data_IF_394442531037
#
_entry.id   IF_394442531037
#
_cell.length_a   1.000
_cell.length_b   1.000
_cell.length_c   1.000
_cell.angle_alpha   90.00
_cell.angle_beta   90.00
_cell.angle_gamma   90.00
#
_symmetry.space_group_name_H-M   'P 1'
#
loop_
_entity.id
_entity.type
_entity.pdbx_description
1 polymer ?
#
# COMPACT_ATOMS: atom_id res chain seq x y z
N UNK A 1 -5.38 25.39 9.25
CA UNK A 1 -4.51 26.94 8.14
C UNK A 1 -3.40 26.48 8.17
N UNK A 2 -2.96 27.73 6.73
CA UNK A 2 -1.70 27.42 6.46
C UNK A 2 -1.39 29.03 6.79
N UNK A 3 -0.16 29.43 7.36
CA UNK A 3 0.37 30.75 7.02
C UNK A 3 1.07 31.27 5.69
N UNK A 4 0.28 32.38 5.37
CA UNK A 4 1.00 32.39 4.18
C UNK A 4 1.50 34.26 4.28
N UNK A 5 2.27 34.75 3.72
CA UNK A 5 2.25 36.50 3.28
C UNK A 5 1.49 37.42 3.36
N UNK A 6 -0.03 36.61 2.92
CA UNK A 6 -1.25 37.31 2.49
C UNK A 6 -1.96 36.99 4.04
N UNK A 7 -2.20 36.26 4.76
CA UNK A 7 -2.48 35.99 5.95
C UNK A 7 -2.79 34.24 5.78
N UNK A 8 -3.87 34.15 6.90
CA UNK A 8 -3.99 32.36 6.64
C UNK A 8 -5.08 32.36 5.89
N UNK A 9 -4.75 30.74 4.92
CA UNK A 9 -5.80 30.26 4.51
C UNK A 9 -6.36 28.76 5.26
N UNK A 10 -7.02 28.30 4.27
CA UNK A 10 -7.23 26.85 4.68
C UNK A 10 -6.23 25.59 4.05
N UNK A 11 -5.29 24.60 4.90
CA UNK A 11 -4.72 23.81 4.39
C UNK A 11 -4.84 22.64 3.21
N UNK A 12 -4.70 22.52 1.54
CA UNK A 12 -4.64 21.88 0.99
C UNK A 12 -5.16 20.47 1.74
N UNK A 13 -6.53 20.04 1.30
CA UNK A 13 -6.74 18.52 1.43
C UNK A 13 -7.31 17.41 0.26
N UNK A 14 -6.26 17.45 -0.57
CA UNK A 14 -6.87 16.93 -1.38
C UNK A 14 -7.71 17.35 -2.76
N UNK A 15 -7.62 17.27 -4.40
CA UNK A 15 -8.74 17.65 -4.94
C UNK A 15 -10.08 17.37 -4.70
N UNK A 16 -10.41 16.39 -4.03
CA UNK A 16 -12.04 16.25 -3.39
C UNK A 16 -12.39 17.36 -2.37
N UNK A 17 -11.44 18.10 -1.74
CA UNK A 17 -12.05 18.72 -0.98
C UNK A 17 -11.31 20.50 -1.79
N UNK A 18 -10.43 20.69 -1.82
CA UNK A 18 -9.82 21.99 -2.69
C UNK A 18 -8.80 21.93 -3.41
N UNK A 19 -8.07 22.76 -3.88
CA UNK A 19 -6.89 23.22 -4.72
C UNK A 19 -5.63 22.79 -4.48
N UNK A 20 -4.76 22.78 -5.06
CA UNK A 20 -2.82 23.13 -4.31
C UNK A 20 -2.37 24.77 -4.26
N UNK A 21 -3.32 25.39 -5.47
CA UNK A 21 -2.81 26.42 -4.90
C UNK A 21 -3.21 27.42 -3.90
N UNK A 22 -1.98 28.30 -3.69
CA UNK A 22 -1.77 29.18 -2.84
C UNK A 22 -2.93 30.35 -2.32
N UNK A 23 -4.14 30.22 -2.74
CA UNK A 23 -4.72 31.24 -2.62
C UNK A 23 -6.46 31.31 -1.75
N UNK A 24 -6.93 31.88 -0.95
CA UNK A 24 -8.15 31.41 -0.26
C UNK A 24 -9.12 31.42 -1.18
N UNK A 25 -9.52 32.06 -2.52
CA UNK A 25 -10.13 30.77 -3.54
C UNK A 25 -10.25 29.51 -3.73
N UNK A 26 -8.98 29.28 -4.07
CA UNK A 26 -8.52 27.89 -4.28
C UNK A 26 -8.47 26.54 -2.92
N UNK A 27 -8.37 27.30 -1.52
CA UNK A 27 -8.25 26.82 -1.10
C UNK A 27 -9.90 26.92 -0.20
N UNK A 28 -10.85 27.41 -0.68
CA UNK A 28 -11.83 26.89 0.20
C UNK A 28 -12.80 25.97 -0.47
N UNK A 29 -13.15 24.75 0.82
CA UNK A 29 -14.19 23.56 0.01
C UNK A 29 -15.11 23.73 -0.61
N UNK A 30 -14.89 22.50 -1.92
CA UNK A 30 -15.88 23.16 -3.13
C UNK A 30 -16.41 21.42 -2.59
N UNK A 31 -17.83 21.95 -2.45
CA UNK A 31 -18.67 20.21 -2.80
C UNK A 31 -18.84 19.88 -4.18
N UNK A 32 -18.88 20.70 -5.11
CA UNK A 32 -19.03 19.87 -6.52
C UNK A 32 -17.86 19.13 -6.48
N UNK A 33 -16.93 19.04 -5.82
CA UNK A 33 -15.27 18.19 -6.11
C UNK A 33 -15.65 17.00 -5.82
N UNK A 34 -16.71 16.66 -4.99
CA UNK A 34 -17.19 15.29 -4.52
C UNK A 34 -17.32 14.20 -6.36
N UNK A 35 -18.10 15.43 -6.97
CA UNK A 35 -18.63 14.20 -8.08
C UNK A 35 -17.42 14.41 -8.85
N UNK A 36 -16.67 15.57 -9.33
CA UNK A 36 -15.45 15.32 -9.88
C UNK A 36 -14.67 14.28 -9.52
N UNK A 37 -14.48 13.86 -8.22
CA UNK A 37 -13.68 13.06 -7.22
C UNK A 37 -14.44 11.84 -8.09
N UNK A 38 -15.22 11.41 -7.64
CA UNK A 38 -16.66 10.00 -8.52
C UNK A 38 -16.56 10.12 -9.58
N UNK A 39 -16.29 11.11 -10.60
CA UNK A 39 -16.10 10.72 -12.33
C UNK A 39 -14.46 10.64 -12.29
N UNK A 40 -13.49 11.23 -11.85
CA UNK A 40 -12.67 10.73 -11.98
C UNK A 40 -12.03 9.14 -11.26
N UNK A 41 -12.55 8.75 -10.64
CA UNK A 41 -12.87 7.46 -9.84
C UNK A 41 -13.46 6.32 -10.91
N UNK A 42 -14.28 6.63 -10.89
CA UNK A 42 -15.17 6.12 -12.06
C UNK A 42 -14.30 5.70 -13.21
N UNK A 43 -13.80 6.76 -13.83
CA UNK A 43 -13.29 6.81 -15.20
C UNK A 43 -11.50 5.94 -15.03
N UNK A 44 -10.96 6.47 -14.06
CA UNK A 44 -9.56 5.38 -13.83
C UNK A 44 -9.90 4.06 -13.47
N UNK A 45 -11.19 3.54 -12.95
CA UNK A 45 -11.49 2.14 -12.56
C UNK A 45 -11.64 1.51 -13.96
N UNK A 46 -12.27 1.90 -14.54
CA UNK A 46 -12.73 1.67 -15.86
C UNK A 46 -11.53 0.96 -16.22
N UNK A 47 -10.39 2.17 -16.64
CA UNK A 47 -9.96 1.97 -17.78
C UNK A 47 -8.72 1.09 -16.68
N UNK A 48 -7.75 0.90 -15.55
CA UNK A 48 -7.69 -0.31 -15.01
C UNK A 48 -8.15 -1.41 -15.10
N UNK A 49 -9.43 -1.96 -15.57
CA UNK A 49 -10.40 -2.64 -15.91
C UNK A 49 -10.14 -3.22 -17.31
N UNK A 50 -9.86 -2.36 -18.15
CA UNK A 50 -9.31 -2.13 -19.26
C UNK A 50 -7.73 -2.78 -19.84
N UNK A 51 -7.62 -2.41 -18.97
CA UNK A 51 -5.76 -2.78 -18.90
C UNK A 51 -5.33 -3.88 -18.07
N UNK A 52 -6.13 -4.23 -16.96
CA UNK A 52 -5.99 -5.70 -16.83
C UNK A 52 -6.23 -6.62 -17.62
N UNK A 53 -7.02 -6.47 -18.13
CA UNK A 53 -7.69 -7.27 -19.76
C UNK A 53 -6.55 -7.84 -20.82
N UNK A 54 -5.96 -6.78 -20.93
CA UNK A 54 -4.66 -6.17 -22.21
C UNK A 54 -3.82 -7.36 -22.53
N UNK A 55 -3.72 -7.31 -23.54
CA UNK A 55 -2.83 -7.82 -24.21
C UNK A 55 -1.52 -8.22 -24.33
N UNK A 56 -0.94 -7.75 -23.23
CA UNK A 56 0.96 -7.74 -22.69
C UNK A 56 0.61 -9.25 -22.00
N UNK A 57 2.08 -9.75 -22.57
CA UNK A 57 2.19 -11.36 -22.04
C UNK A 57 3.35 -11.08 -21.08
N UNK A 58 3.16 -11.95 -20.23
CA UNK A 58 4.31 -12.18 -19.07
C UNK A 58 5.69 -11.91 -19.54
N UNK A 59 6.53 -12.42 -20.38
CA UNK A 59 7.48 -11.76 -21.34
C UNK A 59 7.51 -10.36 -21.30
N UNK A 60 6.54 -9.59 -22.20
CA UNK A 60 6.47 -8.01 -22.45
C UNK A 60 6.75 -7.54 -20.39
N UNK A 61 6.18 -8.03 -19.60
CA UNK A 61 6.55 -7.83 -18.19
C UNK A 61 7.65 -7.73 -17.82
N UNK A 62 8.85 -8.94 -18.18
CA UNK A 62 9.83 -9.35 -17.78
C UNK A 62 10.56 -8.81 -18.83
N UNK A 63 10.15 -7.98 -19.63
CA UNK A 63 11.03 -7.01 -20.43
C UNK A 63 11.81 -5.60 -19.59
N UNK A 64 10.05 -5.10 -19.23
CA UNK A 64 10.11 -4.26 -18.37
C UNK A 64 10.67 -3.86 -17.52
N UNK A 65 10.99 -5.18 -16.17
CA UNK A 65 11.52 -5.84 -15.12
C UNK A 65 13.24 -5.60 -15.68
N UNK A 66 13.61 -6.34 -16.26
CA UNK A 66 15.05 -6.01 -17.14
C UNK A 66 15.39 -5.06 -17.36
N UNK A 67 14.67 -3.70 -17.98
CA UNK A 67 15.13 -2.67 -18.47
C UNK A 67 15.49 -1.53 -17.14
N UNK A 68 14.16 -1.93 -16.15
CA UNK A 68 14.33 -0.92 -15.16
C UNK A 68 14.71 -1.70 -14.15
N UNK A 69 15.60 -2.75 -13.64
CA UNK A 69 15.95 -3.44 -12.54
C UNK A 69 17.57 -2.92 -12.57
N UNK A 70 17.96 -2.55 -11.37
CA UNK A 70 19.56 -2.57 -11.08
C UNK A 70 20.31 -3.92 -11.95
N UNK A 71 21.42 -3.68 -12.43
CA UNK A 71 22.00 -4.86 -13.43
C UNK A 71 22.39 -5.87 -11.71
N UNK A 72 22.46 -5.47 -10.56
CA UNK A 72 22.79 -6.68 -9.04
C UNK A 72 21.27 -7.77 -9.56
N UNK A 73 20.42 -7.51 -10.06
CA UNK A 73 19.61 -8.74 -10.46
C UNK A 73 19.21 -8.94 -11.61
N UNK A 74 20.27 -8.89 -12.68
CA UNK A 74 19.85 -9.84 -13.86
C UNK A 74 19.94 -10.89 -13.79
N UNK A 75 20.26 -11.80 -12.81
CA UNK A 75 20.48 -13.21 -12.36
C UNK A 75 19.11 -13.64 -12.19
N UNK A 76 18.23 -12.94 -11.46
CA UNK A 76 16.96 -13.01 -11.09
C UNK A 76 16.07 -12.75 -12.21
N UNK A 77 16.34 -12.30 -13.12
CA UNK A 77 15.24 -11.57 -13.88
C UNK A 77 15.68 -12.87 -14.67
N UNK A 78 16.77 -13.12 -15.13
CA UNK A 78 17.25 -14.33 -16.19
C UNK A 78 16.35 -15.49 -15.43
N UNK A 79 15.89 -15.87 -14.58
CA UNK A 79 15.80 -16.91 -13.78
C UNK A 79 13.89 -17.04 -13.70
N UNK A 80 13.44 -15.84 -13.83
CA UNK A 80 12.26 -15.73 -14.30
C UNK A 80 11.95 -15.87 -15.86
N UNK A 81 12.45 -15.69 -16.62
CA UNK A 81 12.67 -15.45 -17.96
C UNK A 81 12.78 -17.19 -18.30
N UNK A 82 13.67 -17.97 -17.82
CA UNK A 82 14.06 -19.21 -17.93
C UNK A 82 12.79 -20.12 -17.15
N UNK A 83 11.83 -19.37 -16.39
CA UNK A 83 10.42 -20.32 -15.83
C UNK A 83 9.86 -20.29 -16.57
N UNK A 84 9.53 -19.08 -17.45
CA UNK A 84 8.69 -18.82 -18.53
C UNK A 84 8.52 -19.55 -19.59
N UNK A 85 10.00 -19.87 -19.87
CA UNK A 85 10.15 -20.23 -21.45
C UNK A 85 10.40 -21.99 -20.80
N UNK A 86 10.74 -22.24 -19.77
CA UNK A 86 10.00 -23.88 -19.49
C UNK A 86 8.76 -24.19 -19.23
N UNK A 87 7.72 -23.08 -18.72
CA UNK A 87 6.47 -23.75 -19.03
C UNK A 87 6.00 -23.46 -20.41
N UNK A 88 6.41 -22.74 -21.27
CA UNK A 88 6.74 -22.98 -22.38
C UNK A 88 6.90 -23.64 -23.66
N UNK A 89 8.16 -24.74 -23.17
CA UNK A 89 8.46 -25.66 -23.61
C UNK A 89 7.89 -26.94 -23.20
N UNK A 90 7.08 -26.72 -22.13
CA UNK A 90 6.42 -27.84 -21.68
C UNK A 90 4.61 -27.71 -22.29
N UNK A 91 5.08 -27.17 -23.26
CA UNK A 91 3.59 -27.19 -23.69
C UNK A 91 2.02 -26.15 -23.21
N UNK A 92 2.79 -25.23 -22.25
CA UNK A 92 1.75 -24.40 -21.52
C UNK A 92 1.92 -23.17 -21.93
N UNK A 93 1.15 -22.89 -22.23
CA UNK A 93 0.70 -21.59 -23.67
C UNK A 93 0.54 -20.61 -22.54
N UNK A 94 2.13 -19.77 -22.34
CA UNK A 94 2.09 -18.72 -21.63
C UNK A 94 1.60 -17.46 -22.18
N UNK A 95 0.97 -17.30 -23.46
CA UNK A 95 0.62 -15.98 -24.27
C UNK A 95 -0.55 -16.00 -24.76
N UNK A 96 -1.45 -17.18 -24.86
CA UNK A 96 -2.92 -17.96 -24.95
C UNK A 96 -3.42 -18.55 -24.45
N UNK A 97 -3.95 -18.45 -23.62
CA UNK A 97 -4.20 -19.70 -22.36
C UNK A 97 -5.67 -20.22 -22.84
N UNK A 98 -5.71 -21.87 -22.84
CA UNK A 98 -6.92 -22.39 -22.63
C UNK A 98 -6.95 -23.37 -21.48
N UNK A 99 -7.20 -23.48 -20.16
CA UNK A 99 -7.03 -23.82 -18.70
C UNK A 99 -6.23 -23.88 -18.02
N UNK A 100 -5.56 -23.59 -16.52
CA UNK A 100 -5.19 -23.78 -16.07
C UNK A 100 -3.96 -22.17 -15.14
N UNK A 101 -3.87 -21.56 -16.39
CA UNK A 101 -2.86 -20.30 -16.40
C UNK A 101 -3.74 -19.45 -16.22
N UNK A 102 -5.08 -19.29 -16.21
CA UNK A 102 -5.98 -17.75 -16.44
C UNK A 102 -5.38 -16.17 -15.83
N UNK A 103 -4.95 -16.78 -14.42
CA UNK A 103 -4.66 -15.68 -13.02
C UNK A 103 -3.33 -15.27 -13.92
N UNK A 104 -2.43 -15.89 -14.24
CA UNK A 104 -1.25 -15.26 -14.99
C UNK A 104 -1.45 -13.85 -16.15
N UNK A 105 -2.91 -13.86 -17.27
CA UNK A 105 -3.08 -13.01 -18.18
C UNK A 105 -4.00 -11.98 -17.39
N UNK A 106 -4.77 -12.35 -16.62
CA UNK A 106 -6.04 -11.42 -16.09
C UNK A 106 -5.40 -11.17 -14.64
N UNK A 107 -4.52 -10.16 -14.26
CA UNK A 107 -4.71 -10.40 -12.86
C UNK A 107 -5.35 -9.35 -12.33
N UNK A 108 -6.17 -10.15 -11.50
CA UNK A 108 -7.16 -9.61 -10.33
C UNK A 108 -6.36 -8.54 -9.65
N UNK A 109 -7.03 -6.85 -9.53
CA UNK A 109 -6.42 -5.97 -9.11
C UNK A 109 -7.61 -5.36 -8.06
N UNK A 110 -7.43 -4.74 -7.09
CA UNK A 110 -8.77 -4.06 -6.24
C UNK A 110 -7.90 -3.19 -6.18
N UNK A 111 -8.91 -1.91 -5.73
CA UNK A 111 -8.51 -0.63 -5.54
C UNK A 111 -9.17 -0.29 -4.06
N UNK A 112 -7.98 0.57 -3.62
CA UNK A 112 -7.86 0.93 -2.07
C UNK A 112 -8.46 2.54 -1.80
N UNK A 113 -8.13 3.00 -0.56
CA UNK A 113 -8.24 4.80 -0.39
C UNK A 113 -7.98 4.64 0.78
N UNK A 114 -8.23 5.78 1.90
CA UNK A 114 -8.06 5.96 2.97
C UNK A 114 -9.49 6.17 3.72
N UNK A 115 -10.45 6.02 3.79
CA UNK A 115 -11.93 6.48 4.21
C UNK A 115 -11.63 7.63 5.15
N UNK A 116 -11.50 8.79 4.56
CA UNK A 116 -11.30 9.66 5.02
C UNK A 116 -12.66 10.52 5.34
N UNK A 117 -13.13 10.80 4.44
CA UNK A 117 -14.14 12.38 3.88
C UNK A 117 -15.30 11.19 3.91
N UNK A 118 -16.23 11.44 4.82
CA UNK A 118 -17.24 10.50 5.73
C UNK A 118 -18.64 10.62 4.77
N UNK A 119 -18.48 11.68 4.20
CA UNK A 119 -19.81 12.49 3.35
C UNK A 119 -19.80 11.33 1.86
N UNK A 120 -19.00 11.84 1.31
CA UNK A 120 -18.17 10.77 0.04
C UNK A 120 -18.53 9.21 0.57
N UNK A 121 -18.05 8.47 1.67
CA UNK A 121 -17.69 7.24 1.82
C UNK A 121 -19.39 7.33 2.57
N UNK A 122 -20.11 7.97 2.82
CA UNK A 122 -21.96 7.49 3.40
C UNK A 122 -22.65 7.30 1.97
N UNK A 123 -22.19 8.39 0.79
CA UNK A 123 -22.69 8.49 -0.22
C UNK A 123 -22.50 6.69 -1.32
N UNK A 124 -21.54 6.72 -1.03
CA UNK A 124 -20.89 5.56 -1.75
C UNK A 124 -21.32 3.92 -1.01
N UNK A 125 -22.40 4.19 0.37
CA UNK A 125 -22.10 3.02 0.42
C UNK A 125 -23.78 2.29 0.09
N UNK A 126 -24.08 0.95 0.23
CA UNK A 126 -25.09 0.22 -0.49
C UNK A 126 -25.08 -0.96 0.23
N UNK A 127 -26.53 -1.48 0.15
CA UNK A 127 -26.59 -2.35 0.57
C UNK A 127 -26.88 -3.32 -0.15
N UNK A 128 -26.45 -5.19 0.88
CA UNK A 128 -26.45 -5.93 0.21
C UNK A 128 -27.35 -7.22 1.09
N UNK A 129 -28.40 -7.40 0.05
CA UNK A 129 -29.47 -8.34 1.12
C UNK A 129 -28.44 -10.37 0.54
N UNK A 130 -28.29 -10.14 1.74
CA UNK A 130 -27.40 -11.94 2.20
C UNK A 130 -28.66 -12.86 1.68
N UNK A 131 -28.86 -13.59 0.39
CA UNK A 131 -29.92 -14.65 0.18
C UNK A 131 -29.58 -15.61 0.97
N UNK A 132 -28.84 -16.18 1.72
CA UNK A 132 -28.81 -17.29 2.66
C UNK A 132 -29.18 -16.67 3.88
N UNK A 133 -28.99 -15.75 4.44
CA UNK A 133 -28.89 -15.47 5.83
C UNK A 133 -30.82 -14.59 5.91
N UNK A 134 -30.54 -13.72 5.15
CA UNK A 134 -31.45 -12.61 4.67
C UNK A 134 -31.33 -11.56 5.36
N UNK A 135 -30.09 -11.00 5.58
CA UNK A 135 -29.79 -10.00 6.44
C UNK A 135 -29.35 -8.77 5.78
N UNK A 136 -29.39 -7.93 5.88
CA UNK A 136 -29.18 -6.53 5.06
C UNK A 136 -27.44 -6.55 5.45
N UNK A 137 -26.85 -6.39 5.23
CA UNK A 137 -25.26 -6.52 4.55
C UNK A 137 -25.15 -4.85 4.23
N UNK A 138 -24.29 -4.16 4.57
CA UNK A 138 -23.79 -2.85 3.71
C UNK A 138 -22.36 -2.95 3.17
N UNK A 139 -21.80 -2.31 2.10
CA UNK A 139 -20.42 -2.26 1.60
C UNK A 139 -20.35 -0.66 0.95
N UNK A 140 -19.55 -0.49 1.27
CA UNK A 140 -18.97 1.03 0.94
C UNK A 140 -18.06 0.80 -0.84
N UNK A 141 -18.60 0.78 -1.77
CA UNK A 141 -18.74 0.79 -3.05
C UNK A 141 -17.31 2.17 -3.60
N UNK A 142 -16.97 2.68 -2.92
CA UNK A 142 -16.07 3.28 -2.90
C UNK A 142 -14.91 2.50 -3.72
N UNK A 143 -14.70 1.76 -2.71
CA UNK A 143 -13.65 1.03 -3.11
C UNK A 143 -13.91 -0.35 -2.43
N UNK A 144 -12.31 -1.91 -2.88
CA UNK A 144 -12.98 -2.80 -2.43
C UNK A 144 -12.88 -2.87 -1.15
N UNK A 145 -11.30 -2.09 -0.56
CA UNK A 145 -10.60 -2.11 0.51
C UNK A 145 -10.85 -0.76 0.97
N UNK A 146 -10.62 -0.26 2.55
CA UNK A 146 -10.53 1.12 2.85
C UNK A 146 -10.03 0.97 4.15
N UNK A 147 -9.06 1.86 4.82
CA UNK A 147 -8.30 2.28 6.20
C UNK A 147 -8.83 3.06 6.67
N UNK A 148 -8.73 3.47 7.30
CA UNK A 148 -8.33 4.29 8.56
C UNK A 148 -6.76 4.62 8.94
N UNK A 149 -6.90 5.95 8.88
CA UNK A 149 -4.98 6.41 9.30
C UNK A 149 -4.98 6.88 10.25
N UNK A 150 -3.52 7.22 10.42
CA UNK A 150 -3.36 7.08 11.70
C UNK A 150 -3.75 8.34 12.27
N UNK A 151 -4.00 9.60 12.04
CA UNK A 151 -4.73 10.71 13.18
C UNK A 151 -6.66 10.50 13.09
N UNK A 152 -6.68 8.95 12.56
CA UNK A 152 -8.42 9.47 12.12
C UNK A 152 -8.55 8.06 12.77
N UNK A 153 -8.46 7.03 14.11
CA UNK A 153 -8.21 5.35 14.38
C UNK A 153 -8.45 5.51 15.80
N UNK A 154 -9.29 7.08 16.26
CA UNK A 154 -9.71 7.38 17.55
C UNK A 154 -10.68 5.87 18.09
N UNK A 155 -10.72 5.03 18.80
CA UNK A 155 -11.67 4.56 18.90
C UNK A 155 -13.18 4.55 18.70
N UNK A 156 -13.47 5.69 19.45
CA UNK A 156 -14.97 6.39 19.52
C UNK A 156 -15.28 7.58 18.57
N UNK A 157 -13.86 7.78 17.61
CA UNK A 157 -13.73 8.32 17.00
C UNK A 157 -15.23 7.87 15.26
N UNK A 158 -15.90 8.26 14.68
CA UNK A 158 -16.36 8.68 13.88
C UNK A 158 -16.09 7.34 12.08
N UNK A 159 -14.97 7.85 11.90
CA UNK A 159 -14.10 6.92 10.99
C UNK A 159 -14.04 5.43 11.69
N UNK A 160 -13.46 5.03 12.89
CA UNK A 160 -13.62 3.27 13.30
C UNK A 160 -15.27 3.14 13.04
N UNK A 161 -16.34 3.83 13.75
CA UNK A 161 -17.25 3.26 14.05
C UNK A 161 -18.08 3.24 12.25
N UNK A 162 -17.64 4.27 11.37
CA UNK A 162 -18.12 3.82 9.88
C UNK A 162 -17.83 3.10 9.49
N UNK A 163 -16.46 2.54 9.28
CA UNK A 163 -15.94 1.31 9.18
C UNK A 163 -16.17 0.22 10.03
N UNK A 164 -16.55 0.23 11.24
CA UNK A 164 -17.07 -1.06 12.27
C UNK A 164 -18.25 -1.45 11.03
N UNK A 165 -19.58 -0.84 10.80
CA UNK A 165 -20.40 -1.02 9.72
C UNK A 165 -20.85 -1.61 8.60
N UNK A 166 -19.35 -1.58 7.98
CA UNK A 166 -19.23 -2.37 6.47
C UNK A 166 -18.68 -3.83 6.36
N UNK A 167 -18.91 -4.01 5.34
CA UNK A 167 -18.26 -5.35 5.41
C UNK A 167 -16.83 -5.89 4.33
N UNK A 168 -16.70 -4.37 3.26
CA UNK A 168 -15.06 -4.10 3.19
C UNK A 168 -14.22 -4.83 3.92
N UNK A 169 -12.73 -5.37 3.44
CA UNK A 169 -11.56 -5.50 3.95
C UNK A 169 -11.18 -4.42 4.68
N UNK A 170 -10.90 -3.90 6.02
CA UNK A 170 -10.54 -3.00 6.64
C UNK A 170 -8.79 -3.02 6.84
N UNK A 171 -8.04 -1.60 6.51
CA UNK A 171 -7.29 -1.35 7.19
C UNK A 171 -7.20 -0.71 8.31
N UNK A 172 -5.96 -0.79 9.27
CA UNK A 172 -5.60 0.47 10.02
C UNK A 172 -4.13 0.96 10.46
N UNK A 173 -4.00 2.04 10.16
CA UNK A 173 -2.30 2.45 9.69
C UNK A 173 -2.28 2.59 11.58
N UNK A 174 -0.74 1.56 11.95
CA UNK A 174 0.20 1.55 12.97
C UNK A 174 1.04 2.27 13.25
N UNK A 175 0.85 3.10 13.79
CA UNK A 175 2.05 4.26 13.62
C UNK A 175 3.09 3.41 15.18
N UNK A 176 3.86 4.62 15.72
CA UNK A 176 4.76 4.09 17.02
C UNK A 176 4.24 3.73 17.58
N UNK A 177 3.68 5.29 18.30
CA UNK A 177 2.72 5.13 19.42
C UNK A 177 1.90 4.39 19.84
N UNK A 178 1.27 3.21 19.06
CA UNK A 178 0.46 2.31 19.15
C UNK A 178 0.38 1.19 20.38
N UNK A 179 -0.18 1.38 20.89
CA UNK A 179 -0.17 0.48 22.68
C UNK A 179 -0.79 -0.88 22.08
N UNK A 180 -0.10 -2.05 22.74
CA UNK A 180 -1.01 -3.37 22.62
C UNK A 180 -2.39 -3.73 22.83
N UNK A 181 -3.07 -2.63 23.98
CA UNK A 181 -4.20 -2.62 24.35
C UNK A 181 -5.12 -1.57 23.52
N UNK A 182 -4.39 -0.65 22.65
CA UNK A 182 -5.43 0.20 22.29
C UNK A 182 -5.38 -0.93 20.63
N UNK A 183 -4.28 -1.17 19.89
CA UNK A 183 -4.77 -2.09 18.90
C UNK A 183 -5.65 -3.21 19.24
N UNK A 184 -5.58 -3.92 20.02
CA UNK A 184 -6.31 -5.34 20.30
C UNK A 184 -7.83 -4.21 20.54
N UNK A 185 -8.56 -3.30 21.29
CA UNK A 185 -9.46 -2.64 21.36
C UNK A 185 -10.09 -2.30 19.72
N UNK A 186 -9.18 -1.73 19.22
CA UNK A 186 -9.31 -1.50 17.27
C UNK A 186 -9.65 -2.59 16.76
N UNK A 187 -9.10 -3.91 16.87
CA UNK A 187 -9.35 -5.23 16.32
C UNK A 187 -10.64 -5.88 16.06
N UNK A 188 -11.03 -5.75 18.15
CA UNK A 188 -12.01 -6.06 18.62
C UNK A 188 -13.16 -5.48 17.72
N UNK A 189 -13.29 -4.37 17.95
CA UNK A 189 -14.04 -3.45 17.55
C UNK A 189 -14.36 -3.49 15.79
N UNK A 190 -13.59 -3.73 14.81
CA UNK A 190 -13.38 -3.46 13.47
C UNK A 190 -13.55 -4.84 13.16
N UNK A 191 -13.52 -6.12 13.57
CA UNK A 191 -13.32 -7.76 13.49
C UNK A 191 -13.85 -8.39 14.53
N UNK A 192 -15.47 -8.17 15.04
CA UNK A 192 -15.60 -8.57 16.31
C UNK A 192 -15.74 -10.46 15.96
N UNK A 193 -16.52 -10.74 14.61
CA UNK A 193 -16.39 -12.14 14.88
C UNK A 193 -14.94 -12.36 14.70
N UNK A 194 -13.51 -12.29 14.91
CA UNK A 194 -12.39 -12.45 14.15
C UNK A 194 -12.13 -13.20 12.82
N UNK A 195 -12.75 -12.62 11.97
CA UNK A 195 -12.86 -13.14 11.17
C UNK A 195 -11.23 -13.19 9.91
N UNK A 196 -10.67 -14.37 9.06
CA UNK A 196 -9.78 -14.37 8.46
C UNK A 196 -9.83 -13.28 7.43
N UNK A 197 -8.92 -12.24 7.03
CA UNK A 197 -8.75 -11.86 5.88
C UNK A 197 -9.27 -9.99 6.17
N UNK A 198 -10.42 -9.80 7.13
CA UNK A 198 -11.25 -8.92 7.27
C UNK A 198 -10.55 -7.58 7.86
N UNK A 199 -9.29 -7.81 8.17
CA UNK A 199 -8.47 -6.75 9.18
C UNK A 199 -6.98 -7.03 8.60
N UNK A 200 -6.22 -5.74 7.91
CA UNK A 200 -5.06 -5.19 7.67
C UNK A 200 -4.48 -4.45 8.50
N UNK A 201 -3.38 -4.46 9.32
CA UNK A 201 -2.89 -3.72 10.30
C UNK A 201 -1.52 -3.11 9.20
N UNK A 202 -1.53 -2.40 9.01
CA UNK A 202 -0.48 -1.33 7.68
C UNK A 202 0.70 -0.91 9.09
N UNK A 203 1.93 -0.73 9.41
CA UNK A 203 2.50 -0.73 10.37
C UNK A 203 3.54 0.32 9.38
N UNK A 204 3.66 1.69 10.56
CA UNK A 204 4.22 2.59 9.75
C UNK A 204 5.29 3.11 10.71
N UNK A 205 6.12 2.27 11.29
CA UNK A 205 6.63 3.29 12.75
C UNK A 205 8.20 4.07 12.59
N UNK A 206 8.47 3.97 11.44
CA UNK A 206 9.77 4.68 10.93
C UNK A 206 11.10 3.56 11.03
N UNK A 207 12.02 3.54 10.53
CA UNK A 207 13.58 2.60 10.38
C UNK A 207 13.54 2.68 11.49
N UNK A 208 13.77 3.36 12.43
CA UNK A 208 14.71 3.81 13.85
C UNK A 208 13.49 3.43 15.30
N UNK A 209 12.31 3.45 14.91
CA UNK A 209 11.55 3.00 16.15
C UNK A 209 10.93 1.47 15.53
N UNK A 210 10.91 0.69 14.80
CA UNK A 210 10.12 -0.30 14.65
C UNK A 210 10.82 -1.44 15.22
N UNK A 211 12.00 -1.66 15.46
CA UNK A 211 12.22 -2.86 15.96
C UNK A 211 12.17 -2.81 17.27
N UNK A 212 11.37 -1.66 17.74
CA UNK A 212 11.15 -1.83 19.92
C UNK A 212 9.62 -1.92 19.70
N UNK A 213 9.22 -1.04 18.60
CA UNK A 213 7.56 -0.80 18.75
C UNK A 213 6.99 -2.22 18.01
N UNK A 214 7.21 -2.64 17.67
CA UNK A 214 6.10 -4.00 16.73
C UNK A 214 6.26 -5.40 16.94
N UNK A 215 7.52 -5.52 17.99
CA UNK A 215 7.77 -7.28 18.50
C UNK A 215 6.05 -6.83 19.76
N UNK A 216 6.03 -6.18 20.33
CA UNK A 216 5.47 -6.15 21.36
C UNK A 216 3.61 -6.05 21.08
N UNK A 217 3.31 -5.75 19.96
CA UNK A 217 2.78 -5.69 19.14
C UNK A 217 2.19 -7.05 18.81
N UNK A 218 3.29 -7.28 17.70
CA UNK A 218 3.23 -9.27 16.88
C UNK A 218 2.66 -10.07 18.62
N UNK A 219 3.31 -10.20 19.84
CA UNK A 219 3.14 -10.81 20.64
C UNK A 219 2.01 -10.87 21.47
N UNK A 220 1.33 -9.86 20.97
CA UNK A 220 0.19 -9.22 21.85
C UNK A 220 -1.25 -9.86 21.21
N UNK A 221 -1.28 -9.42 19.62
CA UNK A 221 -1.94 -10.23 18.25
C UNK A 221 -2.20 -11.33 18.30
N UNK A 222 -0.81 -12.11 18.43
CA UNK A 222 -0.79 -13.65 18.81
C UNK A 222 -1.33 -14.30 20.00
N UNK A 223 -0.81 -13.71 20.98
CA UNK A 223 -1.38 -13.90 21.80
C UNK A 223 -3.02 -13.82 22.11
N UNK A 224 -3.61 -13.06 22.05
CA UNK A 224 -5.29 -13.09 21.86
C UNK A 224 -6.18 -13.44 20.91
N UNK A 225 -4.81 -14.83 20.10
CA UNK A 225 -5.38 -14.99 19.10
C UNK A 225 -6.24 -14.50 17.52
N UNK A 226 -6.02 -13.23 17.52
CA UNK A 226 -6.87 -12.35 16.76
C UNK A 226 -6.02 -12.83 15.06
N UNK A 227 -7.01 -12.79 14.41
CA UNK A 227 -6.70 -12.94 12.60
C UNK A 227 -6.65 -11.29 11.82
N UNK A 228 -5.25 -11.35 11.69
CA UNK A 228 -4.97 -9.74 11.05
C UNK A 228 -4.32 -10.45 10.05
N UNK A 229 -3.90 -9.35 9.08
CA UNK A 229 -3.04 -9.19 7.91
C UNK A 229 -2.09 -8.25 8.52
N UNK A 230 -0.78 -8.70 8.15
CA UNK A 230 0.51 -7.47 8.70
C UNK A 230 1.22 -7.10 7.35
N UNK A 231 1.01 -5.90 6.91
CA UNK A 231 1.60 -5.15 6.07
C UNK A 231 2.53 -3.69 6.64
N UNK A 232 3.32 -3.91 5.77
CA UNK A 232 4.31 -2.68 6.43
C UNK A 232 4.47 -1.01 5.12
N UNK A 233 3.80 -0.05 5.54
CA UNK A 233 4.16 1.09 4.93
C UNK A 233 5.60 1.97 5.53
N UNK A 234 6.77 1.43 4.95
CA UNK A 234 8.06 1.99 5.17
C UNK A 234 8.11 3.43 4.51
N UNK A 235 6.98 3.80 4.16
CA UNK A 235 6.99 5.13 3.60
C UNK A 235 6.82 6.00 4.72
N UNK A 236 5.87 6.63 5.05
CA UNK A 236 5.32 7.56 6.12
C UNK A 236 5.81 7.63 7.27
N UNK A 237 6.75 6.28 7.90
CA UNK A 237 7.96 6.61 9.27
C UNK A 237 8.65 7.27 8.73
N UNK A 238 9.37 7.46 7.11
CA UNK A 238 11.01 7.78 6.73
C UNK A 238 10.82 8.78 6.31
N UNK A 239 9.74 9.87 6.48
CA UNK A 239 9.65 11.29 5.83
C UNK A 239 10.82 12.36 6.65
N UNK A 240 11.35 12.95 5.39
CA UNK A 240 12.73 14.03 6.48
C UNK A 240 12.97 14.79 5.47
N UNK A 241 13.03 16.01 6.26
CA UNK A 241 13.18 17.35 5.64
C UNK A 241 14.35 17.35 4.96
N UNK A 242 14.88 18.17 3.88
CA UNK A 242 15.96 18.16 3.51
C UNK A 242 16.37 20.03 3.81
N UNK A 243 17.78 20.66 3.57
CA UNK A 243 18.40 21.77 3.75
C UNK A 243 17.59 22.77 3.38
N UNK A 244 16.68 22.80 1.91
CA UNK A 244 15.65 23.30 1.11
C UNK A 244 14.56 23.49 1.51
N UNK A 245 14.31 22.38 2.61
CA UNK A 245 12.72 22.21 3.21
C UNK A 245 12.44 21.45 2.28
N UNK A 246 12.03 21.05 1.27
CA UNK A 246 11.52 19.77 0.92
C UNK A 246 11.16 18.47 1.62
N UNK A 247 10.49 17.77 1.31
CA UNK A 247 10.31 16.27 2.26
C UNK A 247 10.76 15.81 1.34
N UNK A 248 11.35 15.17 1.80
CA UNK A 248 11.92 13.49 0.74
C UNK A 248 12.12 12.16 1.67
N UNK A 249 12.24 11.19 1.21
CA UNK A 249 12.28 9.72 1.88
C UNK A 249 13.72 9.32 1.32
N UNK A 250 14.66 9.07 1.80
CA UNK A 250 15.99 7.92 1.97
C UNK A 250 15.26 6.71 1.25
N UNK A 251 15.55 5.60 0.57
CA UNK A 251 15.41 4.85 0.04
C UNK A 251 16.29 3.66 0.90
N UNK A 252 17.18 4.19 1.24
CA UNK A 252 17.59 2.89 2.24
C UNK A 252 17.04 2.71 3.90
N UNK A 253 16.46 4.42 4.15
CA UNK A 253 15.61 3.85 5.35
C UNK A 253 14.23 3.38 5.14
N UNK A 254 13.70 3.05 4.14
CA UNK A 254 12.63 3.06 3.39
C UNK A 254 13.22 1.14 3.45
N UNK A 255 14.25 0.80 3.24
CA UNK A 255 14.36 -0.77 3.03
C UNK A 255 14.64 -1.10 4.32
N UNK A 256 15.25 -0.36 4.71
CA UNK A 256 15.74 -0.79 6.87
C UNK A 256 14.66 -0.79 7.40
N UNK A 257 13.36 -0.02 7.02
CA UNK A 257 11.76 -0.53 7.76
C UNK A 257 12.02 -1.22 7.20
N UNK A 258 11.46 -1.98 5.71
CA UNK A 258 10.74 -3.21 5.76
C UNK A 258 12.19 -4.26 5.98
N UNK A 259 13.59 -4.48 5.85
CA UNK A 259 14.03 -5.44 7.08
C UNK A 259 13.70 -5.69 8.40
N UNK A 260 13.70 -4.47 9.27
CA UNK A 260 13.70 -4.57 10.86
C UNK A 260 12.16 -5.49 10.59
N UNK A 261 10.93 -4.65 9.73
CA UNK A 261 9.55 -5.43 9.99
C UNK A 261 9.26 -7.24 9.67
N UNK A 262 10.23 -7.89 8.79
CA UNK A 262 10.27 -9.24 8.55
C UNK A 262 11.04 -9.45 9.67
N UNK A 263 12.29 -8.80 9.88
CA UNK A 263 13.48 -9.44 11.45
C UNK A 263 12.19 -9.91 12.47
N UNK A 264 11.55 -8.88 13.02
CA UNK A 264 10.46 -8.93 13.93
C UNK A 264 9.71 -10.21 13.42
N UNK A 265 9.01 -10.13 12.28
CA UNK A 265 7.64 -11.18 12.40
C UNK A 265 8.73 -12.67 12.36
N UNK A 266 10.44 -13.08 11.99
CA UNK A 266 11.28 -14.09 11.93
C UNK A 266 11.17 -14.57 13.68
N UNK A 267 11.21 -13.09 14.35
CA UNK A 267 11.43 -13.49 15.84
C UNK A 267 10.54 -14.13 16.38
N UNK A 268 9.33 -13.43 16.30
CA UNK A 268 8.10 -13.86 16.98
C UNK A 268 6.84 -14.88 16.07
N UNK A 269 7.57 -15.57 15.22
CA UNK A 269 7.16 -16.67 14.34
C UNK A 269 5.62 -15.97 13.84
N UNK A 270 5.75 -15.16 13.32
CA UNK A 270 4.31 -14.30 12.83
C UNK A 270 4.46 -14.07 11.24
N UNK A 271 3.63 -13.53 10.49
CA UNK A 271 3.70 -13.74 8.78
C UNK A 271 3.51 -12.60 8.29
N UNK A 272 4.91 -11.89 7.44
CA UNK A 272 4.77 -10.87 7.13
C UNK A 272 4.17 -10.60 5.54
N UNK A 273 3.12 -10.23 5.95
CA UNK A 273 1.62 -10.30 4.86
C UNK A 273 1.37 -9.35 3.64
N UNK A 274 2.22 -8.42 3.85
CA UNK A 274 2.37 -7.29 2.55
C UNK A 274 2.95 -6.37 2.40
N UNK A 275 3.53 -5.83 1.94
CA UNK A 275 3.29 -4.52 2.36
C UNK A 275 2.54 -3.15 0.92
N UNK A 276 2.51 -1.72 1.80
CA UNK A 276 1.95 -0.55 1.33
C UNK A 276 2.73 0.71 0.80
N UNK A 277 2.97 1.00 -0.74
CA UNK A 277 3.99 1.50 -1.03
C UNK A 277 2.95 2.97 -1.67
N UNK A 278 4.00 3.84 -1.36
CA UNK A 278 3.41 5.04 -2.41
C UNK A 278 4.54 5.10 -3.60
N UNK A 279 3.61 4.95 -5.18
CA UNK A 279 4.84 5.02 -6.23
C UNK A 279 4.02 5.75 -7.15
N UNK A 280 4.67 5.52 -8.19
CA UNK A 280 4.43 6.21 -9.63
C UNK A 280 5.12 5.48 -10.91
N UNK A 281 4.62 5.03 -11.81
CA UNK A 281 5.42 4.45 -12.85
C UNK A 281 6.15 5.70 -14.09
N UNK A 282 6.53 6.75 -13.46
CA UNK A 282 7.09 7.77 -14.12
C UNK A 282 8.45 7.34 -13.83
N UNK A 283 9.44 7.36 -14.45
CA UNK A 283 10.99 6.66 -14.71
C UNK A 283 11.20 7.96 -14.33
N UNK A 284 11.06 9.14 -14.55
CA UNK A 284 11.69 10.37 -14.30
C UNK A 284 11.74 11.02 -12.86
N UNK A 285 10.92 10.87 -12.45
CA UNK A 285 10.11 11.43 -10.81
C UNK A 285 11.18 11.16 -10.05
N UNK A 286 11.61 12.57 -9.00
CA UNK A 286 12.90 12.88 -8.14
C UNK A 286 12.63 12.99 -7.25
N UNK A 287 11.83 12.15 -6.60
CA UNK A 287 11.01 12.18 -5.35
C UNK A 287 11.87 12.01 -4.21
N UNK A 288 12.19 10.91 -4.06
CA UNK A 288 12.89 9.77 -2.38
C UNK A 288 14.24 10.23 -3.31
N UNK A 289 14.80 10.09 -2.37
CA UNK A 289 16.71 9.88 -2.49
C UNK A 289 17.25 8.73 -2.60
N UNK A 290 18.15 8.02 -3.03
CA UNK A 290 18.86 7.32 -3.79
C UNK A 290 18.08 6.29 -4.66
N UNK A 291 18.44 5.10 -4.17
CA UNK A 291 18.19 4.14 -5.39
C UNK A 291 19.30 3.25 -6.34
N UNK A 292 19.29 2.31 -7.03
CA UNK A 292 20.70 1.97 -7.68
C UNK A 292 20.79 2.20 -9.10
N UNK A 293 19.58 2.57 -9.73
CA UNK A 293 19.62 3.07 -10.64
C UNK A 293 19.06 5.02 -10.88
N UNK A 294 20.40 5.28 -11.53
CA UNK A 294 19.84 6.58 -11.91
C UNK A 294 20.10 7.93 -10.34
N UNK A 295 20.79 7.30 -9.27
CA UNK A 295 20.44 8.17 -7.79
C UNK A 295 20.23 8.99 -7.49
N UNK A 296 19.16 9.52 -7.10
CA UNK A 296 18.81 10.80 -6.21
C UNK A 296 19.41 11.15 -5.61
N UNK A 297 20.23 12.45 -5.63
CA UNK A 297 21.03 13.39 -4.50
C UNK A 297 19.63 13.98 -4.03
N UNK A 298 20.37 14.82 -3.31
CA UNK A 298 19.29 16.46 -2.67
C UNK A 298 19.20 17.20 -3.82
N UNK A 299 20.42 17.53 -4.95
CA UNK A 299 20.36 18.57 -5.71
C UNK A 299 19.63 18.17 -6.42
N UNK A 300 19.06 17.11 -6.91
CA UNK A 300 18.22 16.61 -8.46
C UNK A 300 16.95 16.37 -7.87
N UNK A 301 16.47 16.51 -6.72
CA UNK A 301 15.67 16.70 -6.23
C UNK A 301 14.21 17.48 -7.05
N UNK A 302 14.87 18.97 -7.23
CA UNK A 302 13.99 19.83 -7.89
C UNK A 302 13.79 19.42 -9.85
N UNK A 303 14.60 18.34 -9.65
CA UNK A 303 14.58 18.15 -11.37
C UNK A 303 13.29 17.85 -11.71
N UNK A 304 12.69 17.34 -10.89
CA UNK A 304 11.14 16.69 -11.48
C UNK A 304 10.04 15.85 -10.23
N UNK A 305 10.03 17.33 -9.07
CA UNK A 305 9.16 16.70 -8.29
C UNK A 305 7.59 16.74 -8.40
N UNK A 306 6.90 15.91 -9.02
CA UNK A 306 5.52 16.19 -8.85
C UNK A 306 4.43 16.01 -7.64
N UNK A 307 4.58 15.19 -6.60
CA UNK A 307 4.23 15.25 -5.74
C UNK A 307 3.24 16.53 -5.24
N UNK A 308 2.08 16.63 -4.72
CA UNK A 308 1.13 18.01 -4.24
C UNK A 308 1.01 17.43 -2.56
N UNK A 309 1.52 15.80 -2.57
CA UNK A 309 1.66 15.59 -0.70
C UNK A 309 2.73 15.08 -0.45
N UNK A 310 3.03 13.78 -0.66
CA UNK A 310 4.52 12.93 -0.15
C UNK A 310 4.92 12.31 -1.20
N UNK A 311 6.28 12.32 -0.96
CA UNK A 311 7.39 11.77 -1.72
C UNK A 311 7.36 10.26 -2.63
N UNK A 312 7.02 10.02 -3.69
CA UNK A 312 6.73 8.74 -3.77
C UNK A 312 8.04 7.52 -4.49
N UNK A 313 8.00 6.33 -4.57
CA UNK A 313 8.74 5.80 -5.23
C UNK A 313 8.81 5.90 -6.55
N UNK A 314 9.70 6.46 -7.94
CA UNK A 314 9.69 6.64 -8.80
C UNK A 314 9.43 4.90 -9.87
N UNK A 315 9.65 5.10 -10.91
CA UNK A 315 9.57 3.27 -11.37
C UNK A 315 10.38 2.72 -11.12
N UNK A 316 12.08 2.47 -11.26
CA UNK A 316 13.06 2.32 -10.91
C UNK A 316 13.02 1.88 -9.34
N UNK A 317 13.33 2.87 -8.60
CA UNK A 317 13.25 2.50 -7.31
C UNK A 317 11.80 1.58 -6.58
N UNK A 318 10.55 1.29 -7.43
CA UNK A 318 9.73 0.37 -6.98
C UNK A 318 9.97 -1.06 -7.44
N UNK A 319 10.56 -1.33 -8.71
CA UNK A 319 10.88 -2.46 -9.53
C UNK A 319 12.29 -2.72 -8.23
N UNK A 320 13.42 -2.28 -7.93
CA UNK A 320 14.08 -2.74 -6.79
C UNK A 320 13.87 -2.99 -5.39
N UNK A 321 12.37 -1.80 -4.95
CA UNK A 321 12.00 -2.72 -3.81
C UNK A 321 10.86 -3.96 -3.76
N UNK A 322 10.46 -4.29 -4.80
CA UNK A 322 9.95 -5.35 -5.63
C UNK A 322 11.15 -6.92 -5.10
N UNK A 323 12.10 -6.45 -6.06
CA UNK A 323 13.37 -7.16 -5.99
C UNK A 323 13.74 -7.25 -4.39
N UNK A 324 13.86 -6.56 -3.64
CA UNK A 324 14.62 -6.83 -2.31
C UNK A 324 13.34 -7.16 -1.37
N UNK A 325 12.04 -7.10 -1.14
CA UNK A 325 11.21 -8.10 -0.79
C UNK A 325 10.76 -9.40 -1.17
N UNK A 326 11.15 -9.28 -2.32
CA UNK A 326 10.92 -10.74 -2.78
C UNK A 326 12.15 -11.94 -2.55
N UNK A 327 13.50 -11.39 -2.42
CA UNK A 327 14.36 -12.01 -1.68
C UNK A 327 14.63 -11.99 -0.21
N UNK A 328 13.64 -11.39 0.64
CA UNK A 328 13.24 -11.58 1.90
C UNK A 328 12.76 -13.34 1.87
N UNK A 329 11.26 -13.25 0.99
CA UNK A 329 10.32 -13.45 0.66
C UNK A 329 10.75 -15.25 0.24
N UNK A 330 11.64 -15.11 -0.46
CA UNK A 330 12.21 -16.44 -0.93
C UNK A 330 13.42 -16.77 0.07
N UNK A 331 14.09 -16.22 1.36
CA UNK A 331 14.77 -16.87 2.16
C UNK A 331 13.51 -17.24 3.39
N UNK A 332 12.29 -16.84 3.77
CA UNK A 332 11.49 -17.47 4.81
C UNK A 332 11.42 -18.77 4.03
N UNK A 333 10.77 -18.84 2.78
CA UNK A 333 10.51 -19.89 2.35
C UNK A 333 11.40 -21.14 2.11
N UNK A 334 12.77 -21.21 1.88
CA UNK A 334 13.63 -21.79 1.85
C UNK A 334 14.18 -22.33 3.24
N UNK A 335 13.93 -21.66 4.34
CA UNK A 335 13.96 -21.70 6.08
C UNK A 335 12.80 -22.58 6.50
N UNK A 336 11.56 -22.32 5.98
CA UNK A 336 10.57 -23.63 6.32
C UNK A 336 10.98 -24.70 5.75
N UNK A 337 10.93 -24.57 4.65
CA UNK A 337 11.49 -26.11 3.66
C UNK A 337 12.79 -26.77 4.50
N UNK A 338 13.79 -26.33 4.84
CA UNK A 338 14.89 -26.88 5.86
C UNK A 338 14.47 -27.60 7.29
N UNK A 339 13.21 -26.55 7.64
CA UNK A 339 12.74 -27.17 8.87
C UNK A 339 11.82 -27.95 9.02
N UNK A 340 11.22 -28.33 8.03
CA UNK A 340 10.25 -29.35 7.34
C UNK A 340 11.27 -30.52 7.28
N UNK A 341 12.20 -30.53 6.61
CA UNK A 341 12.93 -31.88 5.76
C UNK A 341 14.64 -32.19 7.28
N UNK A 342 13.98 -31.50 8.18
CA UNK A 342 14.70 -32.09 9.50
C UNK A 342 13.74 -32.59 10.52
N UNK A 343 12.44 -32.42 10.64
CA UNK A 343 11.43 -33.66 11.38
C UNK A 343 10.78 -34.67 10.46
#
# INVERSE_FOLDING_TARGET
MESTPNGEIPVFRGDIVNSPESTLEARTPDPERLLRAYSQSAASLNMLRALAKSSETMLDWVRLIDRLAPEKYAAFVEQIEDALNFLTACGLDVTSSTEGLQNLREPEFYSSHEALLLSYESALTRPYEDPETGETLWYNSSAHMLWVGERTRQLDGAHVEFLRGVQNAIGVKVGPTMEPSELLSLIDTLNPRNEEGKIMLIVRMGCDRIADGLPQLLRAVKREGRYVVWSIDPMHGNTIKVGNGIKTRPFEKILAEVDAFFAAHEAEGTVPGGVHLEMTGEEHVTECLGGDVNEITEERLMENFKSTCDPRLNGTQSIEMAFEVGHRLRKIAKEARRKQSHR
#
